data_IF_622990077479
#
_entry.id   IF_622990077479
#
_cell.length_a   1.000
_cell.length_b   1.000
_cell.length_c   1.000
_cell.angle_alpha   90.00
_cell.angle_beta   90.00
_cell.angle_gamma   90.00
#
_symmetry.space_group_name_H-M   'P 1'
#
loop_
_entity.id
_entity.type
_entity.pdbx_description
1 polymer ?
#
# COMPACT_ATOMS: atom_id res chain seq x y z
N UNK A 1 -13.96 0.09 -7.23
CA UNK A 1 -13.10 0.13 -6.17
C UNK A 1 -12.25 1.22 -6.09
N UNK A 2 -12.39 1.81 -4.53
CA UNK A 2 -11.76 2.61 -4.38
C UNK A 2 -10.95 2.69 -2.59
N UNK A 3 -9.58 2.66 -2.79
CA UNK A 3 -8.83 2.21 -1.70
C UNK A 3 -8.02 3.56 -0.91
N UNK A 4 -8.22 3.96 0.46
CA UNK A 4 -7.05 4.89 0.91
C UNK A 4 -5.85 4.03 1.35
N UNK A 5 -4.65 5.09 0.65
CA UNK A 5 -3.28 4.57 0.69
C UNK A 5 -2.73 5.19 1.26
N UNK A 6 -1.89 5.02 2.49
CA UNK A 6 -0.84 6.09 3.24
C UNK A 6 0.52 4.89 2.94
N UNK A 7 1.50 6.15 2.99
CA UNK A 7 2.58 5.66 2.98
C UNK A 7 3.83 6.19 3.98
N UNK A 8 4.21 5.16 4.64
CA UNK A 8 5.64 5.77 5.49
C UNK A 8 6.98 5.38 5.01
N UNK A 9 8.03 6.75 6.37
CA UNK A 9 9.12 6.56 6.40
C UNK A 9 9.63 6.83 5.31
N UNK A 10 9.31 7.63 4.37
CA UNK A 10 10.28 7.75 2.64
C UNK A 10 9.49 6.66 1.49
N UNK A 11 8.85 5.59 2.22
CA UNK A 11 8.49 4.92 1.24
C UNK A 11 7.33 5.85 -0.09
N UNK A 12 7.82 6.57 -1.39
CA UNK A 12 6.88 7.20 -1.91
C UNK A 12 6.74 6.44 -3.58
N UNK A 13 5.93 7.20 -4.88
CA UNK A 13 5.78 6.57 -6.20
C UNK A 13 6.01 8.09 -6.31
N UNK A 14 6.20 8.05 -7.96
CA UNK A 14 6.15 9.39 -8.70
C UNK A 14 5.47 10.35 -7.96
N UNK A 15 4.19 9.74 -8.30
CA UNK A 15 2.75 10.07 -8.28
C UNK A 15 2.71 11.26 -6.84
N UNK A 16 3.02 10.18 -5.86
CA UNK A 16 3.05 10.65 -4.30
C UNK A 16 4.69 10.54 -3.48
N UNK A 17 4.78 11.75 -3.14
CA UNK A 17 6.22 12.23 -2.70
C UNK A 17 6.79 12.41 -0.99
N UNK A 18 5.56 12.38 -0.72
CA UNK A 18 5.46 12.62 0.95
C UNK A 18 4.91 11.64 1.46
N UNK A 19 5.50 11.58 2.56
CA UNK A 19 5.08 10.23 3.29
C UNK A 19 4.03 10.72 4.41
N UNK A 20 2.98 10.37 5.02
CA UNK A 20 2.25 10.36 5.45
C UNK A 20 0.89 11.00 4.54
N UNK A 21 0.96 11.06 3.48
CA UNK A 21 -0.19 11.57 3.00
C UNK A 21 -1.11 10.38 2.60
N UNK A 22 -2.45 10.92 2.69
CA UNK A 22 -3.33 9.70 2.14
C UNK A 22 -3.92 10.02 0.75
N UNK A 23 -3.86 9.01 -0.21
CA UNK A 23 -4.31 9.11 -1.13
C UNK A 23 -5.70 8.27 -1.67
N UNK A 24 -6.12 8.74 -2.68
CA UNK A 24 -7.86 7.46 -2.92
C UNK A 24 -6.84 7.05 -4.32
N UNK A 25 -6.70 5.60 -4.08
CA UNK A 25 -6.38 4.79 -5.18
C UNK A 25 -7.65 4.01 -6.44
N UNK A 26 -7.76 4.62 -7.57
CA UNK A 26 -9.17 3.70 -8.27
C UNK A 26 -8.12 2.08 -8.21
N UNK A 27 -9.26 1.29 -8.15
CA UNK A 27 -8.61 -0.39 -8.54
C UNK A 27 -9.63 -1.31 -8.83
N UNK A 28 -9.47 -2.11 -10.10
CA UNK A 28 -10.17 -3.26 -10.17
C UNK A 28 -10.71 -3.89 -9.24
N UNK A 29 -12.50 -4.28 -9.13
CA UNK A 29 -13.15 -5.37 -7.78
C UNK A 29 -12.42 -6.64 -7.85
N UNK A 30 -12.00 -6.67 -7.03
CA UNK A 30 -11.35 -8.25 -6.58
C UNK A 30 -9.76 -7.77 -6.77
N UNK A 31 -9.07 -7.18 -6.56
CA UNK A 31 -7.70 -6.17 -6.88
C UNK A 31 -6.80 -6.49 -5.30
N UNK A 32 -5.69 -7.32 -5.69
CA UNK A 32 -5.19 -7.95 -4.39
C UNK A 32 -4.07 -6.49 -3.88
N UNK A 33 -3.46 -6.87 -2.97
CA UNK A 33 -2.33 -6.00 -2.25
C UNK A 33 -0.78 -6.02 -3.24
N UNK A 34 -1.07 -7.10 -4.04
CA UNK A 34 -0.13 -7.01 -4.93
C UNK A 34 0.03 -6.09 -6.17
N UNK A 35 -1.50 -6.50 -6.53
CA UNK A 35 -1.84 -5.44 -7.87
C UNK A 35 -1.73 -3.95 -7.32
N UNK A 36 -2.32 -3.31 -6.12
CA UNK A 36 -2.17 -2.16 -5.78
C UNK A 36 -0.59 -1.76 -6.03
N UNK A 37 0.01 -2.82 -5.41
CA UNK A 37 2.04 -2.26 -6.11
C UNK A 37 2.25 -2.17 -6.83
N UNK A 38 1.47 -2.66 -7.76
CA UNK A 38 1.58 -2.78 -9.45
C UNK A 38 0.95 -1.68 -9.57
N UNK A 39 -0.59 -0.90 -9.45
CA UNK A 39 -0.68 0.70 -9.31
C UNK A 39 -0.04 1.49 -8.88
N UNK A 40 1.01 1.24 -7.75
CA UNK A 40 1.31 2.40 -7.48
C UNK A 40 2.70 2.48 -8.31
N UNK A 41 3.33 1.53 -8.97
CA UNK A 41 4.61 1.79 -9.08
C UNK A 41 5.81 1.09 -8.23
N UNK A 42 5.02 0.53 -6.88
CA UNK A 42 6.21 0.29 -5.93
C UNK A 42 6.55 -0.90 -6.10
N UNK A 43 7.68 -0.99 -5.94
CA UNK A 43 8.44 -2.76 -5.69
C UNK A 43 8.25 -3.08 -4.56
N UNK A 44 7.88 -4.50 -4.84
CA UNK A 44 7.51 -4.88 -3.64
C UNK A 44 8.21 -5.45 -2.74
N UNK A 45 9.25 -5.33 -2.95
CA UNK A 45 10.37 -5.56 -1.99
C UNK A 45 10.87 -4.57 -1.00
N UNK A 46 10.40 -3.82 -1.02
CA UNK A 46 10.62 -2.05 -0.57
C UNK A 46 9.47 -2.38 0.53
N UNK A 47 8.58 -2.78 0.14
CA UNK A 47 7.15 -3.19 1.46
C UNK A 47 7.91 -4.02 2.19
N UNK A 48 8.04 -3.52 3.43
CA UNK A 48 8.19 -4.63 4.62
C UNK A 48 6.71 -5.16 5.25
N UNK A 49 5.58 -4.15 5.88
CA UNK A 49 4.78 -3.76 6.15
C UNK A 49 2.99 -3.89 5.61
N UNK A 50 2.31 -3.94 5.38
CA UNK A 50 1.02 -4.06 5.19
C UNK A 50 -0.27 -3.87 5.87
N UNK A 51 -0.61 -2.89 6.31
CA UNK A 51 -1.63 -2.66 7.36
C UNK A 51 -2.80 -2.15 6.53
N UNK A 52 -4.06 -3.06 6.45
CA UNK A 52 -5.28 -2.73 6.29
C UNK A 52 -6.36 -3.36 6.95
N UNK A 53 -7.12 -1.58 7.62
CA UNK A 53 -8.21 -1.90 8.26
C UNK A 53 -8.00 -2.00 9.64
N UNK A 54 -6.27 -1.28 10.14
CA UNK A 54 -5.97 -2.06 11.21
C UNK A 54 -4.94 -2.97 11.59
N UNK A 55 -5.19 -3.78 10.50
CA UNK A 55 -4.58 -5.87 10.31
C UNK A 55 -3.39 -5.59 9.79
N UNK A 56 -2.38 -6.66 10.18
CA UNK A 56 -1.15 -6.85 9.08
C UNK A 56 -1.40 -7.77 8.41
N UNK A 57 -1.20 -7.52 7.05
CA UNK A 57 -1.47 -8.57 6.40
C UNK A 57 -0.23 -8.82 5.54
N UNK A 58 0.21 -10.43 5.40
CA UNK A 58 1.43 -10.94 4.62
C UNK A 58 1.17 -11.68 3.58
N UNK A 59 -0.05 -12.01 3.33
CA UNK A 59 -0.76 -12.03 2.11
C UNK A 59 -0.50 -11.53 0.54
N UNK A 60 0.33 -11.27 0.21
CA UNK A 60 -0.21 -10.38 -0.37
C UNK A 60 -1.41 -10.89 -2.07
N UNK A 61 -1.09 -11.64 -1.56
CA UNK A 61 -2.21 -12.22 -2.65
C UNK A 61 -4.08 -11.90 -2.24
N UNK A 62 -4.19 -11.42 -0.68
CA UNK A 62 -5.31 -10.98 -0.41
C UNK A 62 -6.23 -10.09 -0.81
N UNK A 63 -7.30 -9.82 -1.34
CA UNK A 63 -7.92 -9.35 -2.03
C UNK A 63 -8.50 -7.68 -0.96
N UNK A 64 -8.49 -6.92 -1.86
CA UNK A 64 -8.73 -5.61 -0.72
C UNK A 64 -10.15 -4.84 -1.60
N UNK A 65 -11.04 -4.37 -0.68
CA UNK A 65 -12.95 -4.33 -0.68
C UNK A 65 -12.51 -2.63 -0.97
N UNK A 66 -13.78 -2.29 -1.66
CA UNK A 66 -14.22 -0.94 -1.52
C UNK A 66 -14.14 0.19 0.05
N UNK A 67 -13.27 1.11 -0.24
CA UNK A 67 -12.97 1.50 1.19
C UNK A 67 -12.29 1.33 1.99
N UNK A 68 -11.30 0.32 1.84
CA UNK A 68 -10.23 -0.27 2.66
C UNK A 68 -9.00 1.11 2.67
N UNK A 69 -8.47 1.21 3.99
CA UNK A 69 -7.53 1.85 4.22
C UNK A 69 -6.20 1.07 4.51
N UNK A 70 -4.97 1.25 3.55
CA UNK A 70 -3.71 0.17 3.41
C UNK A 70 -2.59 1.56 3.68
N UNK A 71 -2.04 0.99 4.77
CA UNK A 71 -0.78 1.94 5.18
C UNK A 71 0.38 0.66 4.80
N UNK A 72 0.92 1.04 4.46
CA UNK A 72 2.11 0.83 3.82
C UNK A 72 4.25 1.19 4.27
N UNK A 73 4.55 0.87 4.67
CA UNK A 73 6.03 1.22 5.36
C UNK A 73 7.15 -0.23 4.67
N UNK A 74 8.48 0.73 4.08
CA UNK A 74 9.47 -0.29 3.68
C UNK A 74 10.37 -0.76 5.27
N UNK A 75 11.15 -1.51 4.87
CA UNK A 75 12.01 -2.08 5.62
C UNK A 75 12.27 -0.86 6.93
N UNK A 76 12.58 -1.44 8.17
CA UNK A 76 13.34 -0.20 8.99
C UNK A 76 14.63 -0.41 8.48
N UNK A 77 15.42 0.44 8.60
CA UNK A 77 16.57 0.42 8.49
C UNK A 77 17.36 -0.14 9.25
N UNK A 78 17.94 0.02 9.90
CA UNK A 78 18.69 -1.22 10.79
C UNK A 78 19.67 -1.78 10.19
N UNK A 79 19.75 -1.46 9.49
CA UNK A 79 20.62 -2.56 9.02
C UNK A 79 20.39 -3.04 8.02
#
# INVERSE_FOLDING_TARGET
>A
MNVEVRLYAGLHTESVRSSGDVFTVPLAEGATISDLFSHLGIRPDLVHLAIVNGRILHDRAARLADGDRVALFPPVGGG
#
